data_IF_077854620109
#
_entry.id   IF_077854620109
#
_cell.length_a   1.000
_cell.length_b   1.000
_cell.length_c   1.000
_cell.angle_alpha   90.00
_cell.angle_beta   90.00
_cell.angle_gamma   90.00
#
_symmetry.space_group_name_H-M   'P 1'
#
loop_
_entity.id
_entity.type
_entity.pdbx_description
1 polymer ?
#
# COMPACT_ATOMS: atom_id res chain seq x y z
N UNK A 1 2.18 23.22 -10.86
CA UNK A 1 1.12 23.75 -9.74
C UNK A 1 1.06 23.37 -8.22
N UNK A 2 1.79 24.43 -7.33
CA UNK A 2 2.25 25.04 -6.15
C UNK A 2 2.26 23.82 -4.96
N UNK A 3 0.75 23.55 -5.06
CA UNK A 3 -0.57 22.78 -4.10
C UNK A 3 -0.11 20.90 -4.09
N UNK A 4 0.33 20.56 -2.76
CA UNK A 4 0.24 19.11 -2.20
C UNK A 4 -1.23 18.87 -2.79
N UNK A 5 -1.89 18.69 -3.24
CA UNK A 5 -3.66 18.75 -3.59
C UNK A 5 -3.63 17.80 -5.09
N UNK A 6 -4.54 17.76 -4.87
CA UNK A 6 -5.47 16.68 -6.38
C UNK A 6 -4.88 15.29 -6.49
N UNK A 7 -5.33 14.92 -7.21
CA UNK A 7 -5.13 12.99 -7.63
C UNK A 7 -3.66 12.30 -7.42
N UNK A 8 -3.85 12.00 -5.97
CA UNK A 8 -2.38 11.61 -5.80
C UNK A 8 -2.34 9.87 -5.64
N UNK A 9 -1.10 9.41 -5.59
CA UNK A 9 -0.88 8.12 -6.14
C UNK A 9 -0.77 7.56 -4.80
N UNK A 10 -0.98 6.39 -4.55
CA UNK A 10 -0.49 5.81 -3.24
C UNK A 10 0.27 4.84 -3.12
N UNK A 11 1.16 4.17 -2.94
CA UNK A 11 2.01 3.25 -2.36
C UNK A 11 1.94 2.43 -1.68
N UNK A 12 1.74 0.82 -1.01
CA UNK A 12 1.70 0.34 -0.02
C UNK A 12 2.75 -1.03 -0.24
N UNK A 13 4.05 -0.87 0.70
CA UNK A 13 4.66 -1.89 1.11
C UNK A 13 4.34 -2.88 2.26
N UNK A 14 4.84 -3.88 1.96
CA UNK A 14 4.88 -4.77 2.61
C UNK A 14 5.62 -4.93 3.90
N UNK A 15 6.16 -4.66 5.44
CA UNK A 15 7.56 -4.40 5.99
C UNK A 15 7.97 -5.98 5.54
N UNK A 16 9.47 -6.27 5.82
CA UNK A 16 10.22 -7.76 6.05
C UNK A 16 10.28 -7.75 7.35
N UNK A 17 10.72 -9.39 7.29
CA UNK A 17 10.96 -9.70 8.88
C UNK A 17 12.02 -8.75 9.75
N UNK A 18 11.34 -8.29 10.90
CA UNK A 18 12.05 -6.88 11.79
C UNK A 18 11.86 -5.56 11.16
N UNK A 19 10.40 -5.42 10.46
CA UNK A 19 10.31 -4.08 10.23
C UNK A 19 11.32 -3.51 8.86
N UNK A 20 12.20 -4.36 8.28
CA UNK A 20 13.14 -3.73 6.88
C UNK A 20 11.58 -3.14 5.96
N UNK A 21 12.18 -2.35 5.11
CA UNK A 21 11.18 -1.48 4.19
C UNK A 21 11.23 -2.51 3.03
N UNK A 22 10.18 -2.03 2.83
CA UNK A 22 9.47 -2.93 1.54
C UNK A 22 10.88 -3.10 -0.24
N UNK A 23 10.56 -4.38 -0.18
CA UNK A 23 11.80 -4.57 -1.85
C UNK A 23 10.45 -4.25 -3.03
N UNK A 24 9.38 -4.20 -2.85
CA UNK A 24 8.20 -3.74 -3.91
C UNK A 24 7.37 -3.14 -3.44
N UNK A 25 6.42 -2.74 -4.13
CA UNK A 25 5.04 -1.61 -3.67
C UNK A 25 3.94 -1.94 -4.59
N UNK A 26 3.45 -2.07 -3.91
CA UNK A 26 1.82 -2.25 -4.12
C UNK A 26 1.19 -0.64 -5.14
N UNK A 27 0.62 -0.84 -5.94
CA UNK A 27 0.50 0.46 -6.63
C UNK A 27 -1.33 0.02 -6.17
N UNK A 28 -1.69 1.44 -5.23
CA UNK A 28 -3.00 1.46 -4.99
C UNK A 28 -3.75 2.13 -6.28
N UNK A 29 -5.02 1.84 -6.89
CA UNK A 29 -5.70 2.63 -8.00
C UNK A 29 -5.91 3.72 -7.10
N UNK A 30 -6.65 4.93 -8.39
CA UNK A 30 -6.86 6.21 -8.10
C UNK A 30 -8.01 5.79 -6.61
N UNK A 31 -7.81 6.49 -5.92
CA UNK A 31 -8.31 6.64 -4.75
C UNK A 31 -10.08 7.39 -4.79
N UNK A 32 -11.22 6.90 -4.22
CA UNK A 32 -12.56 7.71 -4.43
C UNK A 32 -12.17 8.95 -3.87
N UNK A 33 -12.86 10.41 -4.66
CA UNK A 33 -12.59 11.29 -4.58
C UNK A 33 -12.77 12.08 -3.21
N UNK A 34 -11.95 12.79 -2.59
CA UNK A 34 -12.01 12.99 -0.60
C UNK A 34 -11.87 12.22 -0.31
N UNK A 35 -11.09 10.88 -0.40
CA UNK A 35 -11.44 9.65 0.64
C UNK A 35 -10.09 9.89 1.38
N UNK A 36 -9.05 9.81 0.81
CA UNK A 36 -7.52 10.41 1.14
C UNK A 36 -7.28 11.41 1.84
N UNK A 37 -7.08 10.44 3.37
CA UNK A 37 -7.10 11.79 4.66
C UNK A 37 -5.70 11.23 5.57
N UNK A 38 -5.04 12.30 5.86
CA UNK A 38 -4.14 11.79 7.57
C UNK A 38 -4.76 12.45 8.52
N UNK A 39 -5.18 12.07 9.50
CA UNK A 39 -5.58 12.50 10.64
C UNK A 39 -4.97 12.10 12.06
N UNK A 40 -4.18 13.28 12.49
CA UNK A 40 -3.72 13.92 13.86
C UNK A 40 -4.43 13.63 14.90
N UNK A 41 -3.84 12.88 15.76
CA UNK A 41 -4.62 12.93 17.45
C UNK A 41 -3.61 13.93 18.04
N UNK A 42 -3.51 14.67 19.03
CA UNK A 42 -3.09 15.13 19.77
C UNK A 42 -2.58 14.70 20.72
N UNK A 43 -1.26 14.13 20.97
CA UNK A 43 -0.63 13.13 22.49
C UNK A 43 -1.67 13.95 23.72
N UNK A 44 -1.42 13.09 24.41
CA UNK A 44 -2.69 13.25 26.27
C UNK A 44 -1.45 14.61 26.84
N UNK A 45 -2.08 15.70 27.04
CA UNK A 45 -1.30 16.36 28.25
C UNK A 45 -1.34 16.22 29.53
N UNK A 46 -0.17 15.98 30.32
CA UNK A 46 0.35 15.83 32.02
C UNK A 46 0.70 16.82 32.36
N UNK A 47 0.16 17.67 33.52
CA UNK A 47 0.44 19.02 33.95
C UNK A 47 0.84 18.46 35.70
N UNK A 48 1.82 19.14 36.04
CA UNK A 48 2.38 19.28 37.46
C UNK A 48 1.83 20.59 37.66
N UNK A 49 0.15 20.79 39.21
CA UNK A 49 0.05 21.58 39.29
C UNK A 49 0.62 22.45 40.77
N UNK A 50 1.50 23.65 41.07
CA UNK A 50 1.43 24.25 42.61
C UNK A 50 0.29 24.60 43.44
N UNK A 51 0.47 24.45 44.61
CA UNK A 51 -0.52 24.41 45.55
C UNK A 51 -1.45 26.12 44.63
N UNK A 52 -2.24 26.13 44.77
CA UNK A 52 -3.39 26.76 44.05
C UNK A 52 -3.83 27.28 42.68
N UNK A 53 -3.45 26.09 41.90
CA UNK A 53 -3.67 25.34 40.87
C UNK A 53 -3.09 25.73 39.62
N UNK A 54 -2.02 26.52 40.04
CA UNK A 54 -1.22 27.02 38.47
C UNK A 54 -0.27 25.77 37.80
N UNK A 55 -0.08 25.55 36.76
CA UNK A 55 0.84 25.14 36.17
C UNK A 55 2.55 25.23 36.60
N UNK A 56 2.82 24.31 37.56
CA UNK A 56 4.28 24.54 37.52
C UNK A 56 5.08 23.64 36.12
N UNK A 57 4.65 22.72 35.50
CA UNK A 57 5.30 21.92 34.85
C UNK A 57 4.29 21.18 33.46
N UNK A 58 4.31 21.27 31.91
CA UNK A 58 3.34 20.58 31.48
C UNK A 58 4.26 19.73 30.47
N UNK A 59 3.73 18.40 30.15
CA UNK A 59 4.24 17.37 29.30
C UNK A 59 3.18 16.72 28.70
N UNK A 60 3.67 16.84 27.27
CA UNK A 60 2.43 16.02 26.66
C UNK A 60 3.55 14.99 25.81
N UNK A 61 2.72 13.80 25.31
CA UNK A 61 2.30 12.61 24.99
C UNK A 61 2.92 13.05 23.26
N UNK A 62 3.59 11.98 22.70
CA UNK A 62 3.47 11.89 21.19
C UNK A 62 2.31 11.85 20.18
N UNK A 63 1.72 12.38 19.37
CA UNK A 63 0.59 12.47 18.59
C UNK A 63 0.49 11.29 17.84
N UNK A 64 -0.32 10.86 17.42
CA UNK A 64 -0.76 9.56 16.95
C UNK A 64 -1.04 10.06 15.35
N UNK A 65 -1.49 9.31 14.73
CA UNK A 65 -2.11 9.39 13.28
C UNK A 65 -2.45 8.45 12.70
N UNK A 66 -3.62 8.32 11.95
CA UNK A 66 -4.45 7.59 11.01
C UNK A 66 -4.08 7.70 9.85
N UNK A 67 -4.13 7.81 8.38
CA UNK A 67 -4.38 7.63 7.41
C UNK A 67 -4.70 6.45 6.48
N UNK A 68 -5.70 7.40 6.10
CA UNK A 68 -7.30 6.33 5.46
C UNK A 68 -7.14 6.88 3.94
N UNK A 69 -8.00 5.61 3.22
CA UNK A 69 -8.37 5.74 1.65
C UNK A 69 -9.52 4.51 1.05
N UNK A 70 -10.11 5.05 0.54
CA UNK A 70 -10.91 4.26 -0.12
C UNK A 70 -10.94 3.89 -1.68
N UNK A 71 -11.15 2.75 -1.84
CA UNK A 71 -11.02 2.65 -3.65
C UNK A 71 -12.81 1.96 -3.61
N UNK A 72 -12.79 1.70 -4.81
CA UNK A 72 -14.08 1.35 -5.50
C UNK A 72 -13.92 0.12 -6.02
N UNK A 73 -14.59 -1.47 -5.61
CA UNK A 73 -14.77 -2.06 -5.88
C UNK A 73 -15.59 -2.31 -7.55
N UNK A 74 -14.73 -3.13 -8.43
CA UNK A 74 -15.14 -3.35 -9.93
C UNK A 74 -15.36 -4.11 -10.60
N UNK A 75 -15.47 -4.55 -11.99
CA UNK A 75 -15.28 -5.79 -12.27
C UNK A 75 -14.12 -5.86 -12.80
N UNK A 76 -13.48 -7.53 -12.17
CA UNK A 76 -12.13 -7.86 -12.86
C UNK A 76 -10.95 -7.40 -11.75
N UNK A 77 -11.20 -6.11 -10.54
CA UNK A 77 -10.67 -5.49 -9.82
C UNK A 77 -10.39 -6.60 -8.14
N UNK A 78 -9.68 -7.12 -8.05
CA UNK A 78 -9.41 -7.39 -6.95
C UNK A 78 -8.77 -6.77 -5.44
N UNK A 79 -8.99 -6.80 -4.39
CA UNK A 79 -8.38 -5.98 -3.01
C UNK A 79 -6.76 -5.79 -3.51
N UNK A 80 -6.41 -4.84 -2.86
CA UNK A 80 -4.83 -4.51 -3.68
C UNK A 80 -4.20 -5.76 -2.06
N UNK A 81 -4.75 -5.41 -1.32
CA UNK A 81 -3.95 -6.16 0.14
C UNK A 81 -5.19 -6.83 0.79
N UNK A 82 -5.22 -8.18 1.18
CA UNK A 82 -5.91 -9.01 1.73
C UNK A 82 -6.65 -8.69 3.15
N UNK A 83 -7.41 -9.16 3.44
CA UNK A 83 -7.86 -9.16 4.94
C UNK A 83 -8.91 -10.51 4.98
N UNK A 84 -8.80 -10.62 6.82
CA UNK A 84 -9.56 -11.66 6.93
C UNK A 84 -10.84 -11.15 7.87
N UNK A 85 -11.68 -10.84 7.58
CA UNK A 85 -12.54 -10.12 8.29
C UNK A 85 -12.36 -9.17 9.19
N UNK A 86 -11.78 -8.18 7.91
CA UNK A 86 -11.48 -6.46 8.14
C UNK A 86 -9.95 -6.45 8.64
N UNK A 87 -9.52 -7.68 8.99
CA UNK A 87 -8.10 -7.89 9.57
C UNK A 87 -6.64 -7.89 8.91
N UNK A 88 -6.00 -7.13 8.42
CA UNK A 88 -4.99 -7.38 7.83
C UNK A 88 -3.47 -7.59 8.58
N UNK A 89 -3.07 -8.97 7.95
CA UNK A 89 -1.82 -9.31 9.16
C UNK A 89 -1.15 -8.97 8.16
N UNK A 90 0.22 -8.37 9.30
CA UNK A 90 1.45 -7.94 8.82
C UNK A 90 1.83 -5.86 9.23
N UNK A 91 3.25 -5.69 8.44
CA UNK A 91 2.87 -4.18 9.30
C UNK A 91 3.23 -3.41 7.84
N UNK A 92 2.90 -2.60 7.23
CA UNK A 92 3.37 -1.81 6.01
C UNK A 92 3.77 -0.51 6.11
N UNK A 93 4.15 -0.20 5.56
CA UNK A 93 4.71 1.41 4.69
C UNK A 93 3.99 1.88 3.80
N UNK A 94 4.11 3.30 3.99
CA UNK A 94 2.59 3.68 3.09
C UNK A 94 3.40 5.10 2.58
N UNK A 95 3.27 5.53 1.23
CA UNK A 95 3.78 6.38 0.25
C UNK A 95 2.59 6.84 -0.85
N UNK A 96 2.51 8.25 0.01
CA UNK A 96 1.47 9.17 -0.92
C UNK A 96 2.45 10.33 -1.91
N UNK A 97 1.93 10.30 -3.18
CA UNK A 97 2.49 11.68 -3.67
C UNK A 97 1.76 12.18 -4.19
N UNK A 98 1.62 13.41 -3.83
CA UNK A 98 1.05 14.44 -4.36
C UNK A 98 0.54 14.66 -5.90
N UNK A 99 -0.25 15.07 -6.84
CA UNK A 99 -0.40 15.52 -8.06
C UNK A 99 0.64 15.82 -8.95
N UNK A 100 1.27 17.12 -7.99
CA UNK A 100 2.56 18.02 -8.62
C UNK A 100 3.82 16.83 -8.01
N UNK A 101 4.71 16.06 -8.50
CA UNK A 101 5.72 15.41 -7.74
C UNK A 101 6.38 15.81 -7.05
N UNK A 102 7.01 17.42 -7.63
CA UNK A 102 8.02 18.01 -6.93
C UNK A 102 7.69 18.79 -5.69
N UNK A 103 6.41 18.56 -4.92
CA UNK A 103 5.50 19.28 -3.62
C UNK A 103 6.10 18.17 -2.46
N UNK A 104 5.73 18.36 -1.00
CA UNK A 104 5.63 17.30 0.04
C UNK A 104 4.63 16.61 -0.35
N UNK A 105 4.62 14.91 0.05
CA UNK A 105 3.59 14.16 -0.40
C UNK A 105 3.82 13.52 1.62
N UNK A 106 3.53 12.35 1.47
CA UNK A 106 3.07 11.55 2.69
C UNK A 106 4.08 10.30 2.81
N UNK A 107 5.23 10.05 3.78
CA UNK A 107 6.34 8.77 3.72
C UNK A 107 5.38 8.37 5.52
N UNK A 108 4.91 7.73 5.38
CA UNK A 108 4.83 6.43 6.93
C UNK A 108 6.04 5.29 6.40
N UNK A 109 6.47 5.13 7.46
CA UNK A 109 8.03 3.98 7.58
C UNK A 109 6.54 2.65 8.02
N UNK A 110 6.12 2.88 8.65
CA UNK A 110 5.24 1.83 9.98
C UNK A 110 3.75 1.70 10.17
N UNK A 111 2.88 0.84 9.52
CA UNK A 111 1.41 1.03 10.15
C UNK A 111 1.14 -0.73 10.23
N UNK A 112 0.07 -0.51 10.84
CA UNK A 112 -0.56 -1.52 10.40
C UNK A 112 -2.03 -1.11 9.89
N UNK A 113 -2.31 -2.06 9.20
CA UNK A 113 -3.57 -1.79 8.14
C UNK A 113 -4.71 -2.82 8.56
N UNK A 114 -6.16 -1.96 8.34
CA UNK A 114 -7.28 -2.86 8.77
C UNK A 114 -8.11 -2.26 7.36
N UNK A 115 -9.05 -2.95 7.18
CA UNK A 115 -10.15 -2.66 6.11
C UNK A 115 -11.63 -3.35 6.53
N UNK A 116 -12.31 -1.94 6.35
CA UNK A 116 -13.74 -1.70 6.50
C UNK A 116 -14.52 -1.68 4.76
N UNK A 117 -15.12 -3.05 4.69
CA UNK A 117 -15.83 -3.01 3.33
C UNK A 117 -17.01 -1.77 3.67
N UNK A 118 -17.44 -1.36 2.58
CA UNK A 118 -18.60 -0.17 2.70
C UNK A 118 -19.17 0.18 1.82
N UNK A 119 -20.22 0.35 1.65
CA UNK A 119 -21.69 0.78 0.36
C UNK A 119 -22.15 1.37 0.72
N UNK A 120 -22.37 2.30 -0.73
CA UNK A 120 -23.43 3.72 -0.73
C UNK A 120 -23.80 3.46 -1.95
N UNK A 121 -25.35 3.94 -2.68
CA UNK A 121 -25.62 4.05 -3.84
C UNK A 121 -25.05 4.80 -5.13
N UNK A 122 -24.18 5.50 -4.26
CA UNK A 122 -23.82 6.60 -5.18
C UNK A 122 -22.55 6.62 -5.50
N UNK A 123 -21.33 5.33 -5.50
CA UNK A 123 -20.37 4.84 -5.22
C UNK A 123 -20.19 3.19 -5.42
N UNK A 124 -21.07 2.68 -4.86
CA UNK A 124 -21.37 0.83 -4.99
C UNK A 124 -20.33 0.59 -3.64
N UNK A 125 -20.03 -0.57 -3.82
CA UNK A 125 -19.07 -1.38 -2.76
C UNK A 125 -17.62 -0.51 -2.54
N UNK A 126 -17.08 -0.42 -1.70
CA UNK A 126 -15.93 0.42 -1.74
C UNK A 126 -15.11 -0.27 -0.43
N UNK A 127 -13.57 -0.21 -0.43
CA UNK A 127 -12.91 -0.92 0.36
C UNK A 127 -11.99 0.44 1.16
N UNK A 128 -12.29 0.83 2.47
CA UNK A 128 -11.58 1.70 2.78
C UNK A 128 -10.66 1.00 3.47
N UNK A 129 -9.65 1.61 3.13
CA UNK A 129 -8.04 1.04 4.12
C UNK A 129 -7.94 1.95 4.90
N UNK A 130 -7.23 1.77 6.82
CA UNK A 130 -7.23 2.41 7.52
C UNK A 130 -5.56 2.03 7.92
N UNK A 131 -4.94 2.83 8.34
CA UNK A 131 -3.34 2.41 8.07
C UNK A 131 -3.06 3.33 9.44
N UNK A 132 -3.04 2.19 10.68
CA UNK A 132 -2.39 3.17 12.08
C UNK A 132 -1.34 3.12 12.15
N UNK A 133 -0.54 4.07 12.66
CA UNK A 133 0.48 4.65 12.12
C UNK A 133 1.27 4.21 13.56
N UNK A 134 2.38 3.56 13.09
CA UNK A 134 3.13 2.84 14.34
C UNK A 134 4.54 4.11 14.63
N UNK A 135 5.25 3.57 15.70
CA UNK A 135 6.68 4.50 15.81
C UNK A 135 7.76 3.52 15.03
N UNK A 136 8.05 4.40 14.05
CA UNK A 136 9.54 3.48 13.25
C UNK A 136 10.69 3.96 14.08
N UNK A 137 11.82 3.03 13.80
CA UNK A 137 12.45 2.98 14.35
C UNK A 137 13.62 3.91 14.16
N UNK A 138 13.51 4.58 13.27
CA UNK A 138 14.25 6.39 13.46
C UNK A 138 13.33 7.01 12.50
N UNK A 139 13.62 8.58 13.10
CA UNK A 139 12.81 9.55 13.08
C UNK A 139 11.08 9.60 13.07
N UNK A 140 10.65 10.75 12.61
CA UNK A 140 8.87 11.07 12.88
C UNK A 140 7.82 9.33 12.35
N UNK A 141 6.98 9.66 13.00
CA UNK A 141 6.07 8.72 12.45
C UNK A 141 5.12 8.78 10.71
N UNK A 142 5.37 10.38 10.90
CA UNK A 142 4.85 10.78 9.82
C UNK A 142 6.06 11.74 8.93
N UNK A 143 6.62 12.03 7.92
CA UNK A 143 7.43 12.26 7.16
C UNK A 143 6.38 13.49 6.01
N UNK A 144 7.04 14.46 6.08
CA UNK A 144 6.43 15.23 5.11
C UNK A 144 7.85 15.58 3.88
N UNK A 145 7.99 15.02 2.77
CA UNK A 145 9.36 14.94 2.04
C UNK A 145 9.00 14.78 0.44
N UNK A 146 9.59 15.50 -0.25
CA UNK A 146 9.31 14.77 -1.79
C UNK A 146 9.51 13.44 -2.35
N UNK A 147 8.30 12.84 -2.71
CA UNK A 147 7.87 11.60 -2.55
C UNK A 147 7.89 11.57 -4.10
N UNK A 148 9.44 10.70 -4.62
CA UNK A 148 9.77 10.29 -6.13
C UNK A 148 9.72 8.79 -6.05
N UNK A 149 8.94 8.20 -6.83
CA UNK A 149 9.33 6.68 -7.65
C UNK A 149 10.40 6.42 -8.62
N UNK A 150 11.23 7.42 -9.18
CA UNK A 150 11.82 7.79 -10.08
C UNK A 150 12.97 6.77 -9.77
N UNK A 151 13.72 5.87 -11.04
CA UNK A 151 14.84 5.08 -11.50
C UNK A 151 13.66 3.57 -11.05
N UNK A 152 12.27 2.96 -11.13
CA UNK A 152 11.21 2.03 -10.56
C UNK A 152 10.62 2.23 -11.75
N UNK A 153 9.77 1.39 -12.46
CA UNK A 153 8.69 1.04 -13.12
C UNK A 153 7.68 0.14 -12.28
N UNK A 154 6.33 -0.38 -12.95
CA UNK A 154 5.43 -0.87 -12.68
C UNK A 154 5.38 -1.73 -13.46
N UNK A 155 5.44 -3.17 -12.55
CA UNK A 155 4.59 -4.23 -13.06
C UNK A 155 3.19 -4.93 -12.94
N UNK A 156 2.58 -5.25 -14.22
CA UNK A 156 1.35 -5.80 -13.64
C UNK A 156 0.93 -7.48 -14.73
N UNK A 157 1.00 -8.44 -13.85
CA UNK A 157 0.83 -9.66 -14.29
C UNK A 157 -0.78 -10.04 -14.50
N UNK A 158 -0.86 -10.26 -15.54
CA UNK A 158 -2.60 -11.09 -15.91
C UNK A 158 -2.41 -12.70 -15.81
N UNK A 159 -3.10 -13.18 -15.18
CA UNK A 159 -3.36 -14.97 -15.32
C UNK A 159 -4.17 -14.93 -16.00
N UNK A 160 -4.63 -15.97 -17.07
CA UNK A 160 -5.91 -16.43 -17.29
C UNK A 160 -5.78 -17.96 -17.24
N UNK A 161 -7.02 -18.67 -17.31
CA UNK A 161 -7.70 -20.02 -17.43
C UNK A 161 -7.30 -20.79 -16.25
N UNK A 162 -6.73 -19.43 -15.11
CA UNK A 162 -6.60 -20.08 -13.35
C UNK A 162 -7.61 -20.53 -12.71
N UNK A 163 -9.17 -20.08 -13.01
CA UNK A 163 -10.30 -20.20 -12.41
C UNK A 163 -10.62 -19.05 -11.40
N UNK A 164 -9.61 -17.87 -11.79
CA UNK A 164 -9.93 -17.04 -10.73
C UNK A 164 -8.57 -17.11 -9.40
N UNK A 165 -8.00 -18.00 -9.57
CA UNK A 165 -7.13 -18.44 -8.34
C UNK A 165 -5.59 -17.84 -8.38
N UNK A 166 -5.48 -17.60 -9.15
CA UNK A 166 -3.92 -17.35 -10.24
C UNK A 166 -3.08 -16.08 -9.20
N UNK A 167 -1.90 -16.77 -8.59
CA UNK A 167 -1.18 -15.63 -8.22
C UNK A 167 -0.25 -15.85 -8.42
N UNK A 168 0.54 -14.73 -8.74
CA UNK A 168 2.22 -14.32 -8.99
C UNK A 168 3.15 -13.84 -7.92
N UNK A 169 4.62 -13.79 -8.00
CA UNK A 169 4.98 -13.06 -7.13
C UNK A 169 6.94 -12.80 -7.96
N UNK A 170 7.56 -12.06 -7.02
CA UNK A 170 8.51 -11.63 -8.14
C UNK A 170 9.32 -12.80 -7.25
N UNK A 171 10.42 -13.65 -7.79
CA UNK A 171 11.49 -14.66 -7.13
C UNK A 171 12.30 -13.76 -5.75
N UNK A 172 12.57 -12.86 -5.62
CA UNK A 172 12.81 -12.55 -4.37
C UNK A 172 12.02 -11.65 -3.36
N UNK A 173 10.53 -12.29 -3.62
CA UNK A 173 9.26 -12.00 -2.76
C UNK A 173 8.99 -13.16 -1.92
N UNK A 174 8.32 -12.78 -0.98
CA UNK A 174 7.57 -14.33 -0.30
C UNK A 174 6.35 -13.58 -0.48
N UNK A 175 5.86 -12.74 -0.19
CA UNK A 175 4.28 -12.53 -0.59
C UNK A 175 3.87 -12.56 -2.06
N UNK A 176 2.35 -13.41 -2.22
CA UNK A 176 1.47 -13.81 -3.57
C UNK A 176 0.51 -12.38 -3.92
N UNK A 177 1.01 -12.08 -5.17
CA UNK A 177 -0.59 -11.11 -5.66
C UNK A 177 -1.26 -11.63 -6.40
N UNK A 178 -2.39 -11.12 -6.69
CA UNK A 178 -3.47 -11.58 -7.16
C UNK A 178 -2.96 -11.16 -8.64
N UNK A 179 -3.79 -12.11 -10.04
CA UNK A 179 -3.95 -11.55 -10.86
C UNK A 179 -4.72 -10.22 -11.52
N UNK A 180 -3.93 -9.42 -12.33
CA UNK A 180 -4.25 -8.08 -12.26
C UNK A 180 -3.41 -6.94 -11.40
N UNK A 181 -3.01 -7.75 -10.17
CA UNK A 181 -2.27 -6.61 -9.15
C UNK A 181 -0.92 -5.86 -10.23
N UNK A 182 -1.10 -4.38 -9.86
CA UNK A 182 0.40 -3.68 -10.04
C UNK A 182 1.29 -3.65 -8.96
N UNK A 183 2.32 -3.85 -9.61
CA UNK A 183 3.60 -3.20 -7.91
C UNK A 183 4.60 -2.40 -9.02
N UNK A 184 4.91 -1.77 -8.08
CA UNK A 184 6.15 -1.02 -8.31
C UNK A 184 7.37 -1.00 -7.76
N UNK A 185 8.50 -1.87 -8.51
CA UNK A 185 9.62 -1.98 -8.26
C UNK A 185 10.62 -1.42 -9.15
N UNK A 186 12.21 -1.66 -8.77
CA UNK A 186 13.22 -1.17 -9.15
C UNK A 186 13.24 -1.59 -10.74
N UNK A 187 13.54 -0.41 -11.80
CA UNK A 187 13.84 -0.96 -13.12
C UNK A 187 15.02 -2.08 -13.24
N UNK A 188 15.08 -2.61 -13.98
CA UNK A 188 15.71 -4.09 -14.09
C UNK A 188 14.94 -5.28 -14.67
N UNK A 189 15.86 -6.38 -14.76
CA UNK A 189 15.36 -7.82 -14.97
C UNK A 189 14.56 -8.23 -13.50
N UNK A 190 13.52 -8.63 -13.78
CA UNK A 190 13.01 -9.81 -12.71
C UNK A 190 12.29 -10.82 -13.20
N UNK A 191 11.93 -11.67 -12.23
CA UNK A 191 11.79 -13.08 -12.84
C UNK A 191 10.58 -13.64 -11.71
N UNK A 192 9.17 -13.95 -12.26
CA UNK A 192 8.19 -13.70 -12.00
C UNK A 192 7.89 -15.43 -11.53
N UNK A 193 7.46 -15.67 -10.98
CA UNK A 193 7.04 -17.08 -9.83
C UNK A 193 5.11 -16.94 -10.15
N UNK A 194 4.70 -18.50 -10.32
CA UNK A 194 3.10 -18.28 -9.90
C UNK A 194 3.05 -19.35 -9.15
N UNK A 195 1.69 -19.31 -8.59
CA UNK A 195 1.44 -20.52 -7.58
C UNK A 195 1.04 -21.48 -8.40
N UNK A 196 0.98 -22.55 -7.71
CA UNK A 196 0.30 -23.90 -7.79
C UNK A 196 -1.31 -23.72 -7.98
N UNK A 197 -2.05 -24.48 -8.83
CA UNK A 197 -3.37 -24.39 -8.47
C UNK A 197 -3.64 -25.92 -9.07
N UNK A 198 -4.67 -26.60 -7.77
CA UNK A 198 -5.09 -27.84 -7.82
C UNK A 198 -5.66 -27.99 -9.20
N UNK A 199 -5.38 -28.83 -10.04
CA UNK A 199 -5.75 -29.86 -11.53
C UNK A 199 -5.37 -28.62 -12.52
N UNK A 200 -4.31 -27.72 -12.29
CA UNK A 200 -3.72 -27.38 -13.11
C UNK A 200 -2.03 -27.14 -13.85
N UNK A 201 -2.04 -27.14 -14.78
CA UNK A 201 -0.56 -27.14 -15.28
C UNK A 201 0.03 -25.96 -14.77
N UNK A 202 0.49 -25.70 -14.18
CA UNK A 202 1.34 -24.51 -13.83
C UNK A 202 2.34 -23.87 -15.05
N UNK A 203 2.34 -22.43 -15.33
CA UNK A 203 2.99 -21.74 -16.44
C UNK A 203 4.42 -21.75 -15.88
N UNK A 204 4.89 -22.13 -16.79
CA UNK A 204 6.72 -21.63 -16.65
C UNK A 204 7.23 -20.17 -16.32
N UNK A 205 7.92 -20.22 -15.56
CA UNK A 205 8.65 -18.99 -14.90
C UNK A 205 8.67 -18.62 -16.22
N UNK A 206 8.56 -16.88 -15.62
CA UNK A 206 8.88 -15.75 -16.61
C UNK A 206 9.86 -14.64 -16.28
N UNK A 207 10.39 -13.67 -17.21
CA UNK A 207 11.26 -13.03 -17.00
C UNK A 207 11.24 -11.79 -17.50
N UNK A 208 11.08 -10.31 -17.18
CA UNK A 208 10.80 -9.24 -17.31
C UNK A 208 11.25 -8.00 -17.26
N UNK A 209 11.56 -7.39 -18.22
CA UNK A 209 12.88 -6.18 -18.13
C UNK A 209 11.78 -4.58 -17.45
N UNK A 210 11.78 -4.53 -16.43
CA UNK A 210 11.07 -3.42 -15.85
C UNK A 210 11.66 -1.88 -16.23
N UNK A 211 11.29 -0.98 -16.45
CA UNK A 211 11.68 0.36 -16.52
C UNK A 211 11.41 1.32 -16.31
N UNK A 212 12.61 2.04 -16.35
CA UNK A 212 11.76 3.39 -14.98
C UNK A 212 10.92 4.16 -16.04
N UNK A 213 9.62 4.34 -14.73
CA UNK A 213 8.28 5.23 -15.68
C UNK A 213 7.49 4.41 -16.47
N UNK A 214 7.83 3.19 -16.76
CA UNK A 214 6.86 2.48 -17.96
C UNK A 214 5.95 1.35 -17.13
N UNK A 215 5.02 0.84 -16.93
CA UNK A 215 4.15 -0.05 -16.65
C UNK A 215 4.00 -1.17 -17.97
N UNK A 216 5.16 -2.42 -17.48
CA UNK A 216 5.00 -3.74 -18.29
C UNK A 216 4.14 -4.66 -17.78
N UNK A 217 3.40 -5.20 -18.63
CA UNK A 217 2.29 -5.80 -18.73
C UNK A 217 2.85 -7.51 -19.15
N UNK A 218 2.93 -9.17 -18.21
CA UNK A 218 3.22 -9.99 -18.29
C UNK A 218 2.06 -10.77 -18.70
N UNK A 219 1.59 -11.38 -19.49
CA UNK A 219 1.29 -12.26 -19.58
C UNK A 219 1.18 -13.84 -19.31
N UNK A 220 -0.19 -14.71 -18.54
CA UNK A 220 0.37 -16.00 -18.15
C UNK A 220 -0.86 -16.82 -18.46
N UNK A 221 -0.82 -18.30 -18.60
CA UNK A 221 -1.95 -18.90 -18.90
C UNK A 221 -1.99 -20.08 -18.40
N UNK A 222 -3.00 -20.84 -17.17
CA UNK A 222 -2.23 -22.02 -17.08
C UNK A 222 -3.31 -22.96 -17.94
N UNK A 223 -2.93 -24.00 -17.85
CA UNK A 223 -3.56 -25.42 -18.66
C UNK A 223 -4.49 -26.31 -17.89
N UNK A 224 -5.07 -26.74 -18.62
CA UNK A 224 -5.98 -28.27 -17.56
C UNK A 224 -4.83 -29.37 -17.43
N UNK A 225 -4.23 -30.13 -16.10
CA UNK A 225 -4.11 -31.52 -16.11
C UNK A 225 -4.60 -32.10 -16.63
N UNK A 226 -3.57 -32.95 -17.75
CA UNK A 226 -3.65 -34.04 -18.44
C UNK A 226 -4.33 -35.17 -17.31
#
# INVERSE_FOLDING_TARGET
MELSWGKCTIKIGKLQSSGEAPSSWIDIPTPVENSTKLTPTKGAKKEAKIEGGENEAVKYAANTYTFEFEIRAGKGRRKPVEDTDGVITGEYAVKLQPEDKTVEGIIIDRSVLSLEDTYDTDNGTKWKYTADVLKPKTGNQVKFEVVNFNGAGSLRVIITDDGGAGMWKLSTETDWHHSGTSITTKAGLVTIIYKDIEGKTLPTQTSATVKDGETVEVNAVYTSAG
#
